data_IF_693581053233
#
_entry.id   IF_693581053233
#
_cell.length_a   1.000
_cell.length_b   1.000
_cell.length_c   1.000
_cell.angle_alpha   90.00
_cell.angle_beta   90.00
_cell.angle_gamma   90.00
#
_symmetry.space_group_name_H-M   'P 1'
#
loop_
_entity.id
_entity.type
_entity.pdbx_description
1 polymer ?
#
# COMPACT_ATOMS: atom_id res chain seq x y z
N UNK A 1 0.60 2.88 -27.25
CA UNK A 1 1.95 2.18 -26.69
C UNK A 1 1.62 0.38 -27.22
N UNK A 2 0.09 0.05 -27.19
CA UNK A 2 -0.01 -1.50 -27.62
C UNK A 2 -0.58 -1.84 -29.11
N UNK A 3 0.24 -0.33 -30.13
CA UNK A 3 -0.10 -0.70 -31.36
C UNK A 3 0.75 -1.61 -32.25
N UNK A 4 0.16 -2.43 -33.08
CA UNK A 4 1.03 -3.60 -33.84
C UNK A 4 2.07 -2.54 -34.63
N UNK A 5 3.46 -3.28 -34.85
CA UNK A 5 4.65 -2.25 -35.56
C UNK A 5 4.94 -1.35 -34.91
N UNK A 6 4.28 -1.14 -33.24
CA UNK A 6 5.21 0.12 -32.88
C UNK A 6 6.59 0.20 -32.18
N UNK A 7 7.45 -1.35 -32.68
CA UNK A 7 8.62 -1.69 -31.52
C UNK A 7 8.65 -1.59 -30.26
N UNK A 8 7.30 -0.89 -29.58
CA UNK A 8 7.11 -1.04 -28.45
C UNK A 8 7.25 -2.47 -27.49
N UNK A 9 6.27 -3.34 -28.47
CA UNK A 9 6.19 -4.92 -28.18
C UNK A 9 7.01 -5.80 -28.76
N UNK A 10 7.08 -6.61 -29.02
CA UNK A 10 8.03 -7.67 -29.47
C UNK A 10 7.11 -8.41 -30.71
N UNK A 11 7.99 -7.88 -31.89
CA UNK A 11 7.35 -8.23 -33.44
C UNK A 11 8.35 -9.16 -34.59
N UNK A 12 7.88 -10.03 -35.42
CA UNK A 12 8.32 -10.22 -36.19
C UNK A 12 8.33 -9.89 -37.28
N UNK A 13 9.97 -8.90 -37.61
CA UNK A 13 10.13 -8.48 -39.07
C UNK A 13 10.41 -9.24 -40.00
N UNK A 14 9.66 -8.96 -41.24
CA UNK A 14 10.08 -10.15 -42.36
C UNK A 14 11.83 -9.35 -42.70
N UNK A 15 12.62 -10.71 -42.93
CA UNK A 15 13.85 -10.71 -43.46
C UNK A 15 14.91 -10.66 -42.27
N UNK A 16 14.27 -9.95 -40.95
CA UNK A 16 15.45 -9.75 -39.53
C UNK A 16 15.55 -11.16 -38.36
N UNK A 17 13.81 -11.50 -38.40
CA UNK A 17 13.33 -12.48 -37.64
C UNK A 17 12.66 -11.75 -36.04
N UNK A 18 12.60 -12.11 -35.25
CA UNK A 18 12.18 -11.93 -33.89
C UNK A 18 12.77 -10.55 -33.05
N UNK A 19 12.33 -9.56 -33.09
CA UNK A 19 12.80 -8.00 -32.34
C UNK A 19 12.14 -8.12 -31.28
N UNK A 20 12.91 -7.41 -30.43
CA UNK A 20 12.43 -7.90 -29.07
C UNK A 20 12.12 -5.95 -28.31
N UNK A 21 10.40 -5.70 -27.92
CA UNK A 21 9.89 -4.19 -27.78
C UNK A 21 10.68 -4.03 -26.48
N UNK A 22 10.83 -2.54 -26.35
CA UNK A 22 11.52 -2.09 -25.45
C UNK A 22 10.73 -2.07 -24.52
N UNK A 23 9.17 -1.92 -24.27
CA UNK A 23 8.30 -1.94 -23.09
C UNK A 23 8.07 -3.13 -22.54
N UNK A 24 8.33 -3.90 -23.38
CA UNK A 24 7.75 -5.72 -22.80
C UNK A 24 9.18 -5.61 -22.36
N UNK A 25 10.93 -5.91 -22.92
CA UNK A 25 11.28 -5.80 -22.45
C UNK A 25 11.43 -5.24 -20.85
N UNK A 26 11.39 -4.34 -20.95
CA UNK A 26 11.51 -2.93 -19.71
C UNK A 26 10.51 -4.24 -18.49
N UNK A 27 9.11 -4.14 -18.71
CA UNK A 27 8.19 -5.30 -18.16
C UNK A 27 8.39 -6.53 -17.48
N UNK A 28 8.88 -7.56 -18.18
CA UNK A 28 9.61 -9.06 -18.51
C UNK A 28 11.23 -8.74 -17.57
N UNK A 29 11.95 -7.90 -17.46
CA UNK A 29 13.16 -7.53 -16.72
C UNK A 29 12.47 -7.10 -15.36
N UNK A 30 12.12 -5.83 -15.42
CA UNK A 30 11.44 -5.37 -14.47
C UNK A 30 10.55 -5.69 -13.27
N UNK A 31 9.78 -6.27 -13.81
CA UNK A 31 8.58 -6.82 -13.21
C UNK A 31 8.99 -8.36 -12.92
N UNK A 32 8.50 -9.30 -14.16
CA UNK A 32 8.54 -10.31 -14.47
C UNK A 32 9.65 -11.17 -13.49
N UNK A 33 10.73 -10.88 -14.11
CA UNK A 33 11.81 -11.52 -13.69
C UNK A 33 12.55 -11.18 -12.80
N UNK A 34 12.31 -10.06 -12.01
CA UNK A 34 13.31 -10.18 -10.62
C UNK A 34 12.08 -9.13 -10.01
N UNK A 35 11.05 -8.67 -10.19
CA UNK A 35 10.54 -7.87 -9.38
C UNK A 35 11.14 -6.75 -8.63
N UNK A 36 11.99 -6.19 -9.98
CA UNK A 36 13.17 -5.38 -9.28
C UNK A 36 12.45 -3.92 -9.44
N UNK A 37 11.83 -3.51 -9.90
CA UNK A 37 11.06 -1.85 -10.05
C UNK A 37 9.91 -2.11 -8.47
N UNK A 38 8.94 -2.95 -8.12
CA UNK A 38 8.60 -2.29 -7.45
C UNK A 38 9.40 -2.54 -5.70
N UNK A 39 9.86 -3.19 -5.79
CA UNK A 39 10.84 -3.55 -5.00
C UNK A 39 11.86 -1.93 -4.60
N UNK A 40 12.35 -1.48 -5.84
CA UNK A 40 13.45 -0.77 -5.80
C UNK A 40 12.41 0.37 -4.85
N UNK A 41 10.95 0.89 -5.62
CA UNK A 41 10.21 1.86 -4.71
C UNK A 41 10.20 2.19 -3.78
N UNK A 42 10.56 0.39 -2.71
CA UNK A 42 10.04 1.12 -1.31
C UNK A 42 11.47 1.48 -0.60
N UNK A 43 12.38 1.74 -1.28
CA UNK A 43 13.48 2.31 -0.66
C UNK A 43 13.68 4.03 -0.36
N UNK A 44 12.55 4.45 -1.92
CA UNK A 44 12.23 5.72 -2.07
C UNK A 44 11.08 5.87 -0.90
N UNK A 45 10.26 5.33 -1.06
CA UNK A 45 9.19 5.09 0.55
C UNK A 45 9.32 5.01 1.77
N UNK A 46 10.03 4.88 1.88
CA UNK A 46 11.10 3.79 3.36
C UNK A 46 11.78 5.48 3.54
N UNK A 47 12.50 5.96 2.52
CA UNK A 47 12.99 7.24 2.63
C UNK A 47 12.21 9.22 2.73
N UNK A 48 10.96 8.41 2.75
CA UNK A 48 10.12 9.84 2.70
C UNK A 48 9.06 9.29 4.30
N UNK A 49 9.32 8.56 4.59
CA UNK A 49 8.91 7.90 5.85
C UNK A 49 9.13 8.60 6.99
N UNK A 50 8.70 9.16 8.31
CA UNK A 50 9.40 9.50 9.69
C UNK A 50 8.27 8.38 10.71
N UNK A 51 8.97 7.80 11.08
CA UNK A 51 8.36 6.84 12.35
C UNK A 51 8.27 7.36 13.37
N UNK A 52 9.08 8.66 13.83
CA UNK A 52 8.63 9.50 14.92
C UNK A 52 7.33 9.31 15.38
N UNK A 53 6.21 9.77 14.49
CA UNK A 53 4.62 9.53 15.68
C UNK A 53 4.37 8.20 15.82
N UNK A 54 4.81 7.25 14.76
CA UNK A 54 4.67 5.89 15.29
C UNK A 54 5.21 5.32 16.68
N UNK A 55 6.89 5.62 16.54
CA UNK A 55 7.58 5.09 18.03
C UNK A 55 7.13 6.11 18.74
N UNK A 56 6.50 7.09 18.67
CA UNK A 56 6.42 8.07 19.98
C UNK A 56 4.99 7.58 20.69
N UNK A 57 4.09 6.96 19.82
CA UNK A 57 2.83 6.08 20.64
C UNK A 57 2.81 5.05 19.52
N UNK A 58 3.25 3.62 20.23
CA UNK A 58 3.16 1.78 19.66
C UNK A 58 1.78 1.72 19.72
N UNK A 59 0.48 2.15 20.46
CA UNK A 59 -0.62 1.89 20.01
C UNK A 59 -0.78 1.81 18.41
N UNK A 60 -0.22 3.07 17.79
CA UNK A 60 -0.82 3.32 16.13
C UNK A 60 -0.63 2.27 15.58
N UNK A 61 0.45 1.07 16.20
CA UNK A 61 0.27 -0.06 15.32
C UNK A 61 -0.56 -0.81 14.90
N UNK A 62 -1.66 -1.08 15.82
CA UNK A 62 -2.62 -1.76 16.08
C UNK A 62 -3.87 -1.15 15.08
N UNK A 63 -3.39 -0.02 14.40
CA UNK A 63 -4.51 0.73 13.54
C UNK A 63 -4.26 0.19 12.36
N UNK A 64 -2.91 0.05 11.71
CA UNK A 64 -2.57 -0.11 10.34
C UNK A 64 -2.82 -1.82 10.05
N UNK A 65 -2.48 -2.61 11.31
CA UNK A 65 -3.01 -3.89 11.11
C UNK A 65 -4.74 -3.85 11.11
N UNK A 66 -5.76 -3.37 12.05
CA UNK A 66 -6.74 -3.44 12.07
C UNK A 66 -7.47 -2.68 10.03
N UNK A 67 -7.17 -2.01 9.51
CA UNK A 67 -7.08 -1.51 8.53
C UNK A 67 -6.89 -2.46 7.23
N UNK A 68 -6.28 -3.57 7.38
CA UNK A 68 -5.86 -4.69 6.30
C UNK A 68 -7.41 -5.43 6.76
N UNK A 69 -7.95 -5.16 6.92
CA UNK A 69 -9.54 -6.21 7.03
C UNK A 69 -9.97 -6.24 6.01
N UNK A 70 -10.29 -5.51 5.05
CA UNK A 70 -10.94 -5.31 3.86
C UNK A 70 -10.05 -5.93 2.59
N UNK A 71 -8.96 -6.12 3.24
CA UNK A 71 -7.79 -7.40 2.16
C UNK A 71 -8.21 -8.59 2.31
N UNK A 72 -8.58 -9.26 3.79
CA UNK A 72 -8.98 -10.42 3.45
C UNK A 72 -10.82 -10.65 3.14
N UNK A 73 -11.16 -9.86 3.38
CA UNK A 73 -12.72 -9.34 2.85
C UNK A 73 -13.24 -9.46 1.65
N UNK A 74 -12.31 -8.79 1.21
CA UNK A 74 -12.33 -8.85 -0.86
C UNK A 74 -11.93 -10.09 -1.21
N UNK A 75 -10.88 -10.64 -0.66
CA UNK A 75 -10.46 -12.00 -1.11
C UNK A 75 -11.46 -12.64 -0.70
N UNK A 76 -12.45 -13.31 -0.22
CA UNK A 76 -13.67 -13.81 0.32
C UNK A 76 -14.19 -13.58 -0.65
N UNK A 77 -14.71 -12.26 -1.12
CA UNK A 77 -15.69 -12.00 -2.15
C UNK A 77 -15.31 -12.42 -3.21
N UNK A 78 -14.67 -12.36 -3.86
CA UNK A 78 -13.71 -12.08 -5.12
C UNK A 78 -13.61 -14.00 -5.36
N UNK A 79 -13.63 -14.69 -4.29
CA UNK A 79 -13.50 -16.44 -4.66
C UNK A 79 -15.02 -16.85 -4.37
N UNK A 80 -15.82 -15.54 -4.07
CA UNK A 80 -17.56 -16.15 -3.67
C UNK A 80 -18.01 -15.94 -4.61
N UNK A 81 -17.52 -14.69 -5.83
CA UNK A 81 -17.66 -14.37 -7.01
C UNK A 81 -17.30 -15.53 -8.42
N UNK A 82 -16.39 -16.16 -8.00
CA UNK A 82 -15.82 -17.04 -8.65
C UNK A 82 -14.46 -17.33 -9.17
N UNK A 83 -14.07 -15.96 -8.61
CA UNK A 83 -12.62 -15.94 -9.06
C UNK A 83 -11.56 -16.96 -8.31
N UNK A 84 -10.00 -17.38 -9.01
CA UNK A 84 -9.47 -18.54 -8.89
C UNK A 84 -8.43 -17.76 -7.67
N UNK A 85 -8.69 -18.69 -6.59
CA UNK A 85 -7.63 -18.32 -5.72
C UNK A 85 -6.58 -17.58 -5.35
N UNK A 86 -5.91 -17.68 -6.93
CA UNK A 86 -4.54 -16.79 -6.86
C UNK A 86 -4.79 -15.22 -7.52
N UNK A 87 -5.85 -15.12 -8.66
CA UNK A 87 -6.65 -14.26 -8.54
C UNK A 87 -7.12 -13.03 -7.52
N UNK A 88 -8.06 -13.98 -6.94
CA UNK A 88 -8.94 -13.33 -5.43
C UNK A 88 -7.59 -12.58 -4.75
N UNK A 89 -6.71 -13.47 -4.48
CA UNK A 89 -5.52 -13.04 -3.26
C UNK A 89 -5.18 -11.67 -4.22
N UNK A 90 -5.04 -11.66 -5.29
CA UNK A 90 -4.30 -10.55 -5.73
C UNK A 90 -5.47 -9.61 -6.31
N UNK A 91 -6.75 -9.47 -6.06
CA UNK A 91 -7.55 -8.35 -6.06
C UNK A 91 -7.76 -8.14 -4.76
N UNK A 92 -7.38 -8.76 -3.91
CA UNK A 92 -8.21 -8.38 -2.33
C UNK A 92 -6.56 -7.18 -1.95
N UNK A 93 -5.45 -7.84 -2.29
CA UNK A 93 -4.49 -6.23 -2.15
C UNK A 93 -4.50 -5.51 -2.25
N UNK A 94 -5.78 -5.17 -3.76
CA UNK A 94 -5.90 -3.53 -3.80
C UNK A 94 -6.35 -3.35 -2.75
N UNK A 95 -7.16 -3.29 -1.86
CA UNK A 95 -7.77 -2.47 -0.33
C UNK A 95 -6.58 -1.99 0.53
N UNK A 96 -5.08 -2.32 0.77
CA UNK A 96 -4.05 -1.88 1.52
C UNK A 96 -4.09 -0.31 0.43
N UNK A 97 -4.14 -0.05 -0.37
CA UNK A 97 -3.98 1.04 -1.41
C UNK A 97 -2.53 1.28 -1.52
N UNK A 98 -1.92 -0.05 -2.10
CA UNK A 98 -0.44 0.32 -1.88
C UNK A 98 0.03 -0.41 -3.03
N UNK A 99 0.17 0.34 -4.52
CA UNK A 99 0.46 0.16 -5.57
C UNK A 99 1.71 -1.08 -5.95
N UNK A 100 2.50 -0.25 -5.12
CA UNK A 100 3.41 -1.61 -5.75
C UNK A 100 3.57 -2.91 -4.78
N UNK A 101 2.67 -2.70 -3.90
CA UNK A 101 2.89 -4.27 -3.25
C UNK A 101 1.21 -5.16 -3.97
N UNK A 102 0.76 -3.90 -4.30
CA UNK A 102 -0.02 -4.93 -5.05
C UNK A 102 0.14 -5.52 -6.49
N UNK A 103 1.68 -4.97 -7.14
CA UNK A 103 1.71 -5.25 -8.26
C UNK A 103 2.61 -6.94 -8.35
N UNK A 104 3.53 -6.71 -6.70
CA UNK A 104 4.32 -7.50 -6.29
C UNK A 104 3.37 -9.11 -5.74
N UNK A 105 2.43 -9.15 -5.15
CA UNK A 105 1.59 -9.95 -4.89
C UNK A 105 1.23 -10.19 -5.95
N UNK A 106 0.79 -9.91 -7.05
CA UNK A 106 0.12 -10.38 -8.52
C UNK A 106 0.82 -11.24 -9.07
N UNK A 107 1.97 -10.48 -9.32
CA UNK A 107 3.08 -10.99 -10.03
C UNK A 107 3.45 -12.44 -9.20
N UNK A 108 4.11 -12.51 -7.56
CA UNK A 108 4.30 -13.69 -7.19
C UNK A 108 3.02 -14.82 -7.59
N UNK A 109 2.01 -14.37 -7.22
CA UNK A 109 0.50 -15.34 -7.61
C UNK A 109 1.02 -15.92 -9.19
N UNK A 110 1.20 -15.06 -9.79
CA UNK A 110 1.12 -15.20 -11.47
C UNK A 110 -0.41 -14.83 -11.71
N UNK A 111 -0.79 -13.65 -11.35
CA UNK A 111 -2.31 -13.73 -11.43
C UNK A 111 -2.39 -13.10 -13.41
N UNK A 112 -3.40 -13.59 -13.53
CA UNK A 112 -3.72 -13.21 -15.03
C UNK A 112 -4.64 -11.52 -15.17
N UNK A 113 -4.80 -11.06 -14.13
CA UNK A 113 -5.50 -9.39 -13.94
C UNK A 113 -4.31 -8.29 -13.92
N UNK A 114 -2.99 -8.81 -13.22
CA UNK A 114 -1.97 -8.12 -12.81
C UNK A 114 -2.09 -6.58 -13.38
N UNK A 115 -2.41 -6.51 -14.96
CA UNK A 115 -2.93 -5.32 -15.40
C UNK A 115 -4.21 -3.99 -14.76
N UNK A 116 -4.94 -4.56 -15.08
CA UNK A 116 -6.26 -4.11 -13.71
C UNK A 116 -5.87 -4.29 -12.49
N UNK A 117 -5.52 -4.84 -11.50
CA UNK A 117 -5.03 -4.70 -10.37
C UNK A 117 -4.19 -3.61 -10.18
N UNK A 118 -3.09 -3.52 -10.61
CA UNK A 118 -2.39 -2.07 -10.86
C UNK A 118 -3.04 -0.90 -11.29
N UNK A 119 -3.76 -1.09 -12.25
CA UNK A 119 -4.83 0.16 -12.81
C UNK A 119 -5.59 0.90 -11.84
N UNK A 120 -6.38 -0.28 -10.78
CA UNK A 120 -6.79 0.07 -9.53
C UNK A 120 -6.63 0.34 -8.88
N UNK A 121 -5.36 -0.68 -8.38
CA UNK A 121 -4.36 0.28 -6.70
C UNK A 121 -3.76 1.59 -6.73
N UNK A 122 -3.44 1.82 -8.15
CA UNK A 122 -2.99 3.34 -8.17
C UNK A 122 -3.96 4.05 -8.65
N UNK A 123 -5.07 4.09 -8.68
CA UNK A 123 -6.02 5.42 -9.23
C UNK A 123 -7.10 5.51 -7.50
N UNK A 124 -7.24 3.76 -6.67
CA UNK A 124 -7.73 4.03 -5.53
C UNK A 124 -6.82 4.99 -4.79
N UNK A 125 -5.37 4.83 -5.06
CA UNK A 125 -4.43 5.80 -4.02
C UNK A 125 -4.63 7.18 -4.31
N UNK A 126 -5.19 7.64 -6.05
CA UNK A 126 -5.55 9.04 -5.95
C UNK A 126 -6.96 9.23 -5.57
N UNK A 127 -7.82 8.50 -5.62
CA UNK A 127 -9.33 8.66 -4.67
C UNK A 127 -9.59 8.53 -3.55
N UNK A 128 -8.40 8.36 -2.61
CA UNK A 128 -8.54 8.47 -1.50
C UNK A 128 -8.88 9.39 -0.63
N UNK A 129 -8.91 10.71 -1.51
CA UNK A 129 -9.49 12.80 -0.77
C UNK A 129 -11.15 12.20 -0.72
N UNK A 130 -11.64 11.37 -1.89
CA UNK A 130 -13.35 11.06 -2.21
C UNK A 130 -14.03 9.98 -1.22
N UNK A 131 -13.12 8.32 -1.27
CA UNK A 131 -13.51 7.71 -0.96
C UNK A 131 -13.22 7.64 0.53
N UNK A 132 -12.43 7.92 1.10
CA UNK A 132 -11.95 7.59 2.49
C UNK A 132 -13.28 8.33 3.29
N UNK A 133 -12.74 9.72 3.41
CA UNK A 133 -14.48 10.77 4.12
C UNK A 133 -15.25 9.89 3.96
N UNK A 134 -15.97 9.73 3.21
CA UNK A 134 -17.28 8.70 2.87
C UNK A 134 -17.34 7.27 3.78
N UNK A 135 -16.47 6.39 3.90
CA UNK A 135 -16.51 5.25 4.49
C UNK A 135 -16.32 5.45 5.97
N UNK A 136 -15.15 7.04 6.39
CA UNK A 136 -14.96 7.05 7.89
C UNK A 136 -16.52 7.70 8.39
N UNK A 137 -17.75 8.56 7.42
CA UNK A 137 -18.48 8.78 7.90
C UNK A 137 -19.69 7.44 7.64
N UNK A 138 -19.79 6.82 7.11
CA UNK A 138 -20.77 5.97 7.13
C UNK A 138 -20.66 4.96 8.57
N UNK A 139 -19.42 4.70 9.12
CA UNK A 139 -19.79 4.29 10.51
C UNK A 139 -18.70 5.13 11.38
N UNK A 140 -19.23 6.54 11.33
CA UNK A 140 -18.78 7.38 12.68
C UNK A 140 -20.07 8.89 12.88
N UNK A 141 -20.24 8.92 14.16
CA UNK A 141 -21.24 9.92 14.53
C UNK A 141 -20.74 10.69 14.52
N UNK A 142 -20.73 12.27 14.49
CA UNK A 142 -20.70 13.85 14.37
C UNK A 142 -19.50 13.53 15.70
N UNK A 143 -20.31 13.22 16.95
CA UNK A 143 -19.62 13.55 18.14
C UNK A 143 -18.21 12.90 18.53
N UNK A 144 -18.19 11.19 17.56
CA UNK A 144 -16.63 10.42 17.42
C UNK A 144 -16.23 11.35 16.62
N UNK A 145 -16.16 12.10 15.80
CA UNK A 145 -15.46 12.47 14.90
C UNK A 145 -14.77 14.05 15.59
N UNK A 146 -15.47 14.61 16.26
CA UNK A 146 -14.94 15.88 17.15
C UNK A 146 -14.28 15.39 18.77
N UNK A 147 -13.92 14.02 18.75
CA UNK A 147 -13.22 14.09 20.00
C UNK A 147 -11.95 14.60 19.23
N UNK A 148 -11.40 15.57 20.83
CA UNK A 148 -10.09 16.15 20.78
C UNK A 148 -9.10 15.02 21.19
N UNK A 149 -7.89 15.03 20.82
CA UNK A 149 -6.47 13.88 20.90
C UNK A 149 -5.62 14.99 21.41
N UNK A 150 -4.86 14.96 22.61
CA UNK A 150 -3.86 15.82 23.10
C UNK A 150 -2.55 14.95 22.42
N UNK A 151 -1.68 15.64 21.56
CA UNK A 151 -0.18 15.32 20.79
C UNK A 151 0.83 15.90 21.76
N UNK A 152 1.51 14.71 22.60
CA UNK A 152 2.43 15.38 23.88
C UNK A 152 3.46 14.32 23.35
N UNK A 153 4.50 14.32 22.35
CA UNK A 153 5.16 13.76 21.86
C UNK A 153 6.43 13.37 22.50
N UNK A 154 6.95 12.18 23.00
CA UNK A 154 7.63 11.75 23.39
C UNK A 154 9.18 11.66 22.61
N UNK A 155 10.53 12.72 23.26
CA UNK A 155 11.55 12.62 22.54
C UNK A 155 11.89 11.19 22.01
N UNK A 156 12.07 10.64 20.42
CA UNK A 156 12.33 9.69 20.34
C UNK A 156 13.68 9.40 20.10
N UNK A 157 14.85 8.90 20.81
CA UNK A 157 16.26 8.66 20.97
C UNK A 157 16.67 8.66 19.51
N UNK A 158 17.92 9.06 19.01
CA UNK A 158 18.59 8.84 17.31
C UNK A 158 18.80 7.44 17.56
N UNK A 159 19.04 6.85 18.42
CA UNK A 159 19.70 5.61 18.93
C UNK A 159 18.54 4.49 18.21
N UNK A 160 17.22 5.28 18.96
CA UNK A 160 16.26 4.20 18.71
C UNK A 160 15.35 4.27 17.09
N UNK A 161 15.58 5.48 16.41
CA UNK A 161 14.98 5.69 15.08
C UNK A 161 15.88 5.03 14.13
N UNK A 162 17.54 4.76 14.73
CA UNK A 162 18.22 3.79 13.68
C UNK A 162 18.26 2.45 14.29
N UNK A 163 17.75 1.84 14.94
CA UNK A 163 17.43 0.48 15.46
C UNK A 163 16.11 0.11 14.89
N UNK A 164 15.24 0.99 14.99
CA UNK A 164 13.96 0.38 14.32
C UNK A 164 14.01 -0.29 13.37
N UNK A 165 14.55 0.57 12.14
CA UNK A 165 14.59 -0.02 10.80
C UNK A 165 14.82 -1.77 10.94
N UNK A 166 15.87 -1.68 11.55
CA UNK A 166 16.60 -2.88 11.54
C UNK A 166 15.98 -3.76 12.47
N UNK A 167 15.29 -3.84 13.66
CA UNK A 167 14.94 -4.83 14.24
C UNK A 167 13.33 -4.90 13.42
N UNK A 168 12.84 -3.59 13.04
CA UNK A 168 11.47 -4.63 12.11
C UNK A 168 12.13 -5.59 11.10
N UNK A 169 12.61 -5.65 10.40
CA UNK A 169 13.28 -6.07 9.24
C UNK A 169 13.59 -7.53 9.59
N UNK A 170 14.28 -8.06 10.84
CA UNK A 170 14.84 -9.12 11.68
C UNK A 170 13.24 -9.56 11.67
N UNK A 171 12.06 -8.81 12.66
CA UNK A 171 10.75 -9.55 13.22
C UNK A 171 10.55 -10.01 12.08
N UNK A 172 9.83 -8.93 10.96
CA UNK A 172 9.14 -9.34 9.72
C UNK A 172 9.55 -10.97 9.00
N UNK A 173 11.34 -11.21 9.19
CA UNK A 173 11.89 -12.30 8.92
C UNK A 173 11.42 -12.96 9.27
N UNK A 174 11.25 -13.45 10.71
CA UNK A 174 10.86 -14.46 11.30
C UNK A 174 9.18 -14.73 11.17
N UNK A 175 8.59 -13.72 10.95
CA UNK A 175 7.31 -13.90 10.91
C UNK A 175 6.33 -14.07 9.55
N UNK A 176 6.97 -13.48 8.98
CA UNK A 176 6.60 -13.46 7.38
C UNK A 176 7.98 -13.46 6.26
N UNK A 177 8.68 -14.41 6.20
CA UNK A 177 9.80 -14.58 5.15
C UNK A 177 9.69 -13.78 4.12
N UNK A 178 8.64 -14.01 3.51
CA UNK A 178 7.94 -13.87 1.82
C UNK A 178 8.16 -12.17 1.80
N UNK A 179 7.85 -11.27 3.15
CA UNK A 179 7.68 -10.15 2.58
C UNK A 179 8.88 -9.19 3.43
N UNK A 180 10.08 -9.87 3.51
CA UNK A 180 11.46 -9.49 4.25
C UNK A 180 12.06 -8.93 2.76
N UNK A 181 11.78 -8.59 1.52
CA UNK A 181 12.27 -8.05 0.40
C UNK A 181 11.63 -6.46 0.69
N UNK A 182 10.29 -6.64 0.74
CA UNK A 182 9.92 -5.21 0.38
C UNK A 182 10.36 -4.72 1.99
N UNK A 183 10.07 -5.27 2.90
CA UNK A 183 10.16 -4.79 4.38
C UNK A 183 11.43 -4.51 4.52
N UNK A 184 12.32 -5.19 4.27
CA UNK A 184 14.11 -5.02 4.15
C UNK A 184 13.98 -3.53 3.19
N UNK A 185 14.05 -3.45 2.18
CA UNK A 185 13.88 -2.32 1.20
C UNK A 185 13.22 -1.08 1.51
N UNK A 186 12.31 -1.43 2.48
CA UNK A 186 11.22 -0.06 2.98
C UNK A 186 12.04 0.42 4.31
N UNK A 187 12.99 -0.77 4.66
CA UNK A 187 13.18 0.19 6.20
C UNK A 187 15.19 0.11 6.04
N UNK A 188 15.43 -0.28 4.93
CA UNK A 188 16.31 0.48 4.53
C UNK A 188 16.74 1.71 3.67
N UNK A 189 15.68 1.85 2.93
CA UNK A 189 15.12 3.39 2.59
C UNK A 189 15.30 4.25 4.05
N UNK A 190 14.34 3.61 5.06
CA UNK A 190 14.31 4.84 5.93
C UNK A 190 15.65 5.08 7.36
N UNK A 191 16.60 3.84 7.02
CA UNK A 191 18.03 3.63 7.32
C UNK A 191 18.71 4.70 7.17
N UNK A 192 18.79 5.22 5.77
CA UNK A 192 19.03 5.92 4.82
C UNK A 192 19.00 7.78 5.54
N UNK A 193 17.78 7.53 5.70
CA UNK A 193 17.54 8.55 6.53
C UNK A 193 17.64 8.86 7.86
N UNK A 194 17.70 7.94 8.86
CA UNK A 194 17.44 7.97 9.89
C UNK A 194 18.95 8.03 10.87
N UNK A 195 19.89 7.84 9.67
CA UNK A 195 21.43 7.74 10.21
C UNK A 195 21.99 9.14 10.47
N UNK A 196 21.24 9.90 9.46
CA UNK A 196 22.15 11.38 9.01
C UNK A 196 23.33 11.34 8.64
N UNK A 197 23.85 10.81 7.97
CA UNK A 197 24.97 10.82 7.20
C UNK A 197 25.15 10.86 5.85
N UNK A 198 23.64 10.53 5.15
CA UNK A 198 23.54 10.02 4.02
C UNK A 198 22.11 11.07 3.67
N UNK A 199 22.43 12.34 4.17
CA UNK A 199 21.51 12.95 3.32
C UNK A 199 21.52 13.18 1.93
N UNK A 200 21.78 13.23 1.11
CA UNK A 200 22.63 13.31 -0.39
C UNK A 200 21.60 12.09 -0.69
N UNK A 201 21.78 10.81 -0.22
CA UNK A 201 21.01 9.62 -0.55
C UNK A 201 19.82 9.77 -0.58
N UNK A 202 19.53 9.83 0.67
CA UNK A 202 17.90 10.04 1.59
C UNK A 202 17.39 10.60 0.25
N UNK A 203 17.80 12.21 0.07
CA UNK A 203 17.63 12.81 -0.74
C UNK A 203 16.72 12.30 -2.46
N UNK A 204 17.83 11.77 -2.94
CA UNK A 204 18.08 11.63 -4.19
C UNK A 204 16.68 9.45 -4.14
N UNK A 205 16.55 8.98 -3.12
CA UNK A 205 15.85 8.14 -2.87
C UNK A 205 14.33 8.85 -2.93
N UNK A 206 14.12 9.91 -1.84
CA UNK A 206 12.73 10.33 -1.68
C UNK A 206 11.88 10.74 -3.08
N UNK A 207 13.42 11.11 -3.84
CA UNK A 207 12.64 12.21 -5.06
C UNK A 207 12.90 11.26 -6.67
N UNK A 208 14.36 11.36 -6.48
CA UNK A 208 14.71 10.66 -8.06
C UNK A 208 14.46 9.34 -8.41
N UNK A 209 14.96 8.28 -7.08
CA UNK A 209 14.42 7.23 -7.47
C UNK A 209 12.91 6.79 -7.33
N UNK A 210 12.30 7.51 -6.35
CA UNK A 210 10.73 7.20 -6.63
C UNK A 210 10.43 7.44 -7.94
N UNK A 211 10.47 8.68 -8.21
CA UNK A 211 9.59 9.25 -9.48
C UNK A 211 10.13 8.51 -10.58
N UNK A 212 11.44 7.92 -10.82
CA UNK A 212 11.91 7.17 -11.58
C UNK A 212 11.34 6.09 -12.03
N UNK A 213 11.60 5.40 -11.05
CA UNK A 213 10.87 3.81 -10.44
C UNK A 213 8.97 4.48 -11.06
N UNK A 214 8.43 5.18 -10.57
CA UNK A 214 7.43 5.26 -10.73
C UNK A 214 6.85 5.29 -12.05
N UNK A 215 7.79 5.85 -12.76
CA UNK A 215 7.66 6.42 -14.56
C UNK A 215 7.63 5.43 -15.07
N UNK A 216 8.96 4.19 -14.83
CA UNK A 216 8.89 3.06 -15.17
C UNK A 216 8.12 1.76 -15.12
N UNK A 217 7.70 2.04 -13.69
CA UNK A 217 6.17 1.23 -13.17
C UNK A 217 5.07 1.58 -14.34
N UNK A 218 4.60 3.08 -14.61
CA UNK A 218 3.68 3.07 -14.60
C UNK A 218 3.97 2.82 -17.13
N UNK A 219 4.93 3.08 -16.89
CA UNK A 219 5.12 2.65 -19.04
C UNK A 219 4.69 1.22 -19.12
N UNK A 220 6.19 0.62 -18.11
CA UNK A 220 6.21 -0.86 -18.36
C UNK A 220 4.43 -1.61 -17.82
N UNK A 221 3.46 -1.20 -16.92
CA UNK A 221 2.05 -1.57 -16.66
C UNK A 221 1.81 -1.49 -17.72
N UNK A 222 1.43 -0.48 -18.51
CA UNK A 222 0.73 -0.37 -19.88
C UNK A 222 0.75 -1.67 -21.20
N UNK A 223 1.55 -2.03 -20.78
CA UNK A 223 2.00 -3.52 -21.46
C UNK A 223 0.74 -4.62 -21.34
N UNK A 224 0.46 -4.79 -19.83
CA UNK A 224 -0.29 -5.56 -19.66
C UNK A 224 -2.18 -4.97 -20.32
N UNK A 225 -1.88 -4.07 -20.41
CA UNK A 225 -3.52 -3.01 -20.66
C UNK A 225 -3.71 -3.27 -22.23
N UNK A 226 -4.10 -4.39 -22.47
CA UNK A 226 -4.46 -4.63 -23.86
C UNK A 226 -6.35 -4.69 -23.89
N UNK A 227 -6.67 -4.45 -25.53
CA UNK A 227 -7.92 -4.01 -24.89
C UNK A 227 -8.51 -5.39 -24.49
N UNK A 228 -8.15 -6.39 -25.70
CA UNK A 228 -9.38 -7.46 -25.39
C UNK A 228 -8.91 -8.31 -24.03
N UNK A 229 -8.37 -7.91 -22.74
CA UNK A 229 -7.68 -8.26 -21.59
C UNK A 229 -8.12 -7.35 -20.53
N UNK A 230 -8.54 -5.92 -21.39
CA UNK A 230 -8.96 -5.33 -19.91
C UNK A 230 -10.27 -4.84 -20.38
N UNK A 231 -10.81 -4.34 -21.41
CA UNK A 231 -11.87 -4.27 -21.27
C UNK A 231 -12.76 -5.84 -21.59
N UNK A 232 -12.97 -5.67 -20.20
CA UNK A 232 -14.02 -7.25 -19.74
C UNK A 232 -15.06 -7.46 -18.46
N UNK A 233 -15.72 -7.69 -18.55
CA UNK A 233 -16.98 -7.83 -16.86
C UNK A 233 -15.86 -8.45 -16.21
N UNK A 234 -14.74 -9.02 -16.26
CA UNK A 234 -14.06 -9.07 -15.20
C UNK A 234 -13.19 -8.41 -14.47
N UNK A 235 -12.59 -7.23 -15.22
CA UNK A 235 -12.07 -6.05 -15.24
C UNK A 235 -13.27 -4.95 -14.43
N UNK A 236 -14.00 -4.82 -14.63
CA UNK A 236 -14.90 -4.21 -14.15
C UNK A 236 -15.33 -4.60 -12.78
N UNK A 237 -15.65 -6.15 -12.18
CA UNK A 237 -15.84 -6.47 -11.80
C UNK A 237 -14.34 -6.41 -10.52
N UNK A 238 -13.37 -6.34 -11.24
CA UNK A 238 -12.15 -5.78 -10.10
C UNK A 238 -12.02 -4.77 -9.66
N UNK A 239 -12.37 -3.66 -10.52
CA UNK A 239 -12.50 -2.55 -9.96
C UNK A 239 -13.73 -2.33 -9.25
N UNK A 240 -14.73 -2.86 -8.99
CA UNK A 240 -15.49 -3.13 -7.88
C UNK A 240 -15.65 -3.53 -6.81
N UNK A 241 -14.94 -4.72 -6.89
CA UNK A 241 -14.22 -5.73 -5.65
C UNK A 241 -12.81 -4.35 -4.77
N UNK A 242 -12.31 -3.57 -5.64
CA UNK A 242 -11.47 -2.92 -5.11
C UNK A 242 -11.51 -1.51 -4.36
N UNK A 243 -13.25 -1.21 -5.22
CA UNK A 243 -13.67 -0.09 -4.40
C UNK A 243 -14.04 -0.82 -3.00
N UNK A 244 -14.49 -1.72 -3.03
CA UNK A 244 -15.03 -2.48 -1.81
C UNK A 244 -13.76 -3.01 -1.03
N UNK A 245 -12.72 -3.40 -1.35
CA UNK A 245 -11.90 -3.75 -0.83
C UNK A 245 -11.50 -2.72 0.73
N UNK A 246 -10.91 -0.90 -0.21
CA UNK A 246 -10.70 -0.08 0.01
C UNK A 246 -11.65 0.54 1.41
N UNK A 247 -12.83 0.37 0.73
CA UNK A 247 -13.90 0.82 1.98
C UNK A 247 -13.73 0.18 2.96
N UNK A 248 -13.46 -1.37 2.69
CA UNK A 248 -13.81 -2.27 3.90
C UNK A 248 -12.54 -2.15 4.63
N UNK A 249 -11.53 -1.64 4.77
CA UNK A 249 -10.02 -1.21 5.21
C UNK A 249 -9.90 0.20 6.12
N UNK A 250 -10.95 0.76 5.22
CA UNK A 250 -10.86 2.14 5.96
C UNK A 250 -11.56 1.67 7.31
N UNK A 251 -13.07 1.23 7.27
CA UNK A 251 -13.71 0.96 7.94
C UNK A 251 -13.26 -0.26 9.16
N UNK A 252 -12.08 -0.99 8.71
CA UNK A 252 -11.51 -2.06 9.61
C UNK A 252 -11.17 -1.38 10.80
N UNK A 253 -10.26 -0.46 9.93
CA UNK A 253 -9.13 0.56 11.16
C UNK A 253 -10.57 1.58 11.99
N UNK A 254 -11.28 2.16 11.57
CA UNK A 254 -12.18 3.07 11.94
C UNK A 254 -12.48 2.03 13.25
N UNK A 255 -13.54 0.75 13.38
CA UNK A 255 -14.07 0.03 14.33
C UNK A 255 -13.19 -0.58 14.89
N UNK A 256 -11.88 -0.70 14.64
CA UNK A 256 -10.88 -1.19 15.50
C UNK A 256 -10.84 0.03 16.88
N UNK A 257 -10.96 1.31 16.60
CA UNK A 257 -10.46 2.52 16.78
C UNK A 257 -11.87 2.61 18.15
N UNK A 258 -12.78 2.35 17.22
CA UNK A 258 -14.37 2.31 18.30
C UNK A 258 -13.75 1.20 19.39
N UNK A 259 -13.91 -0.01 18.61
CA UNK A 259 -13.61 -1.37 20.09
C UNK A 259 -12.15 -1.07 20.87
N UNK A 260 -11.54 -0.53 20.84
CA UNK A 260 -10.07 0.16 21.49
C UNK A 260 -10.71 0.87 22.85
N UNK A 261 -11.83 2.12 22.44
CA UNK A 261 -12.88 3.15 23.15
C UNK A 261 -13.32 2.57 24.41
N UNK A 262 -13.77 1.16 23.97
CA UNK A 262 -14.69 0.38 25.17
C UNK A 262 -14.00 0.12 26.50
N UNK A 263 -12.19 0.42 26.14
CA UNK A 263 -11.30 0.15 27.15
C UNK A 263 -10.50 0.86 27.69
N UNK A 264 -10.50 1.99 26.74
CA UNK A 264 -9.65 2.98 27.31
C UNK A 264 -10.38 4.35 27.63
N UNK A 265 -10.22 4.70 28.93
CA UNK A 265 -10.18 5.98 29.45
C UNK A 265 -10.20 7.19 28.63
N UNK A 266 -9.08 7.52 27.67
CA UNK A 266 -9.06 8.57 27.17
C UNK A 266 -9.86 7.94 25.60
N UNK A 267 -10.19 8.70 25.19
CA UNK A 267 -10.71 8.61 24.15
C UNK A 267 -10.05 8.80 22.76
N UNK A 268 -10.00 7.87 21.99
CA UNK A 268 -9.55 8.19 20.63
C UNK A 268 -10.40 8.48 19.63
N UNK A 269 -10.11 9.38 18.66
CA UNK A 269 -10.88 9.72 17.81
C UNK A 269 -11.07 8.29 16.62
N UNK A 270 -12.22 7.98 16.48
CA UNK A 270 -11.96 6.99 15.73
C UNK A 270 -11.35 6.98 14.32
N UNK A 271 -11.64 8.46 13.52
CA UNK A 271 -11.20 8.44 12.09
C UNK A 271 -9.65 8.51 11.94
N UNK A 272 -8.97 8.18 12.90
CA UNK A 272 -7.81 7.94 12.93
C UNK A 272 -7.23 6.29 12.74
N UNK A 273 -8.49 5.60 13.25
CA UNK A 273 -7.81 4.32 12.83
C UNK A 273 -8.43 3.96 11.13
N UNK A 274 -9.38 4.71 10.52
CA UNK A 274 -9.44 5.12 8.69
C UNK A 274 -8.05 5.40 8.27
N UNK A 275 -6.69 5.97 8.93
CA UNK A 275 -5.63 6.28 8.28
C UNK A 275 -4.49 5.58 8.66
N UNK A 276 -5.10 3.94 8.43
CA UNK A 276 -4.13 2.76 9.23
C UNK A 276 -3.96 2.27 7.72
N UNK A 277 -4.42 2.55 6.65
CA UNK A 277 -4.41 1.99 5.18
C UNK A 277 -2.79 2.60 4.47
N UNK A 278 -2.72 1.64 3.85
CA UNK A 278 -0.94 2.28 3.52
C UNK A 278 -1.08 3.38 2.43
N UNK A 279 -1.89 4.38 2.16
CA UNK A 279 -2.01 5.35 0.88
C UNK A 279 -1.07 6.35 1.83
N UNK A 280 0.14 6.20 1.45
CA UNK A 280 0.78 7.51 2.58
C UNK A 280 1.52 8.79 1.51
N UNK A 281 1.18 9.99 2.22
CA UNK A 281 0.56 10.80 3.34
C UNK A 281 -0.45 11.00 3.35
N UNK A 282 -1.08 10.60 2.01
CA UNK A 282 -2.66 11.45 1.81
C UNK A 282 -3.51 10.62 3.38
N UNK A 283 -3.70 9.75 3.06
CA UNK A 283 -4.51 9.25 4.22
C UNK A 283 -4.57 9.84 5.48
N UNK A 284 -3.57 10.47 5.66
CA UNK A 284 -3.29 10.89 7.43
C UNK A 284 -4.22 12.68 7.15
N UNK A 285 -3.56 12.87 6.00
CA UNK A 285 -4.08 14.17 5.78
C UNK A 285 -5.73 14.18 5.46
N UNK A 286 -6.03 13.67 4.79
CA UNK A 286 -7.83 13.47 4.78
C UNK A 286 -8.16 13.20 6.22
N UNK A 287 -7.67 12.53 7.39
CA UNK A 287 -8.17 12.48 8.17
C UNK A 287 -8.39 13.66 8.79
N UNK A 288 -7.10 14.72 9.03
CA UNK A 288 -7.03 16.21 9.60
C UNK A 288 -7.51 17.08 9.28
N UNK A 289 -8.21 17.04 8.03
CA UNK A 289 -8.94 17.48 6.95
C UNK A 289 -10.68 17.75 7.71
N UNK A 290 -10.98 16.60 7.61
CA UNK A 290 -12.02 16.15 8.05
C UNK A 290 -12.24 16.57 9.70
N UNK A 291 -11.25 16.30 10.32
CA UNK A 291 -10.79 17.03 12.18
C UNK A 291 -11.54 18.55 11.98
N UNK A 292 -10.77 19.55 10.94
CA UNK A 292 -11.13 20.41 11.20
C UNK A 292 -12.66 20.89 10.81
N UNK A 293 -13.03 20.49 9.53
CA UNK A 293 -14.10 20.72 8.96
C UNK A 293 -15.42 20.52 10.48
N UNK A 294 -15.08 19.26 11.15
CA UNK A 294 -15.91 19.00 12.40
C UNK A 294 -15.32 19.92 13.30
N UNK A 295 -14.26 20.25 13.61
CA UNK A 295 -13.87 20.99 14.67
C UNK A 295 -12.74 21.78 14.12
N UNK A 296 -12.61 23.12 14.39
CA UNK A 296 -11.25 24.21 13.82
C UNK A 296 -10.17 23.86 14.73
N UNK A 297 -9.97 23.39 15.58
CA UNK A 297 -9.28 23.25 16.92
C UNK A 297 -9.15 21.79 17.21
N UNK A 298 -9.13 21.35 15.93
CA UNK A 298 -8.95 19.55 16.55
C UNK A 298 -8.07 19.01 15.38
N UNK A 299 -6.75 19.00 16.02
CA UNK A 299 -5.51 18.66 15.32
C UNK A 299 -5.09 17.50 15.56
N UNK A 300 -5.22 16.22 14.62
CA UNK A 300 -5.57 14.74 14.93
C UNK A 300 -4.12 14.28 13.72
N UNK A 301 -3.21 14.99 13.07
CA UNK A 301 -2.42 15.03 11.95
C UNK A 301 -1.44 13.88 12.54
N UNK A 302 -0.37 13.99 13.55
CA UNK A 302 0.15 13.37 14.13
C UNK A 302 -0.05 11.66 14.47
N UNK A 303 -1.37 12.10 15.17
CA UNK A 303 -1.79 10.55 15.62
C UNK A 303 -2.23 9.87 13.89
N UNK A 304 -2.74 10.78 13.29
CA UNK A 304 -3.06 10.01 11.67
C UNK A 304 -1.49 9.77 11.21
N UNK A 305 -0.75 10.50 11.09
CA UNK A 305 0.57 9.93 10.45
C UNK A 305 0.86 8.70 11.29
N UNK A 306 0.95 8.39 12.48
CA UNK A 306 1.28 7.48 13.39
C UNK A 306 0.77 6.06 12.21
N UNK A 307 -0.68 6.32 12.50
CA UNK A 307 -1.54 5.42 12.14
C UNK A 307 -1.15 5.05 10.46
N UNK A 308 -1.04 5.74 9.59
CA UNK A 308 -1.35 5.57 8.07
C UNK A 308 0.36 4.78 8.14
N UNK A 309 1.50 5.41 8.73
CA UNK A 309 2.93 4.84 8.67
C UNK A 309 2.89 3.33 8.97
N UNK A 310 2.11 2.96 9.81
CA UNK A 310 2.11 1.70 11.00
C UNK A 310 1.42 0.99 9.57
N UNK A 311 0.50 1.89 8.56
CA UNK A 311 -0.49 1.10 7.40
C UNK A 311 0.91 0.32 6.37
N UNK A 312 2.08 1.34 6.02
CA UNK A 312 2.96 0.92 5.80
C UNK A 312 3.33 0.00 5.76
N UNK A 313 3.89 -0.29 6.72
CA UNK A 313 4.11 -1.84 7.32
C UNK A 313 3.09 -3.13 6.99
N UNK A 314 2.34 -2.66 7.62
CA UNK A 314 1.13 -3.74 7.93
C UNK A 314 0.49 -4.51 6.29
N UNK A 315 0.34 -3.55 5.83
CA UNK A 315 0.60 -4.01 3.90
C UNK A 315 1.24 -4.98 3.17
N UNK A 316 2.37 -4.72 3.53
CA UNK A 316 3.13 -5.20 2.90
C UNK A 316 3.67 -6.99 3.81
N UNK A 317 3.35 -6.83 5.12
CA UNK A 317 3.19 -8.03 5.70
C UNK A 317 2.18 -8.84 5.45
N UNK A 318 1.00 -8.14 5.11
CA UNK A 318 -0.33 -8.70 4.96
C UNK A 318 -0.07 -9.10 3.64
N UNK A 319 0.23 -8.83 2.86
CA UNK A 319 0.88 -9.12 1.26
C UNK A 319 1.46 -10.57 0.98
N UNK A 320 2.95 -10.52 1.64
CA UNK A 320 3.67 -11.35 2.45
C UNK A 320 3.00 -12.64 2.63
N UNK A 321 2.22 -12.75 3.60
CA UNK A 321 0.63 -13.49 4.50
C UNK A 321 -0.16 -14.08 3.63
N UNK A 322 -0.33 -12.85 2.53
CA UNK A 322 -1.48 -13.45 1.41
C UNK A 322 -0.56 -14.41 0.85
N UNK A 323 0.59 -14.09 0.18
CA UNK A 323 1.00 -15.03 -0.32
C UNK A 323 1.68 -16.43 -0.32
N UNK A 324 2.02 -16.51 1.20
CA UNK A 324 2.50 -17.54 2.06
C UNK A 324 0.97 -19.09 1.85
N UNK A 325 -0.18 -18.06 2.25
CA UNK A 325 -1.48 -18.65 2.70
C UNK A 325 -1.80 -19.27 1.58
N UNK A 326 -1.66 -18.41 0.38
CA UNK A 326 -2.22 -19.03 -1.21
C UNK A 326 -1.02 -20.15 -1.51
N UNK A 327 -0.04 -20.18 -1.49
CA UNK A 327 1.14 -20.63 -2.09
C UNK A 327 1.10 -22.05 -1.29
N UNK A 328 0.58 -22.46 0.23
CA UNK A 328 0.69 -23.16 1.12
C UNK A 328 -1.11 -23.65 0.83
N UNK A 329 -1.70 -23.60 0.29
CA UNK A 329 -3.00 -23.85 -0.06
C UNK A 329 -3.25 -24.74 -1.34
N UNK A 330 -2.46 -23.83 -2.48
CA UNK A 330 -1.83 -24.70 -3.74
C UNK A 330 -1.13 -25.33 -3.87
N UNK A 331 -0.29 -26.29 -2.77
CA UNK A 331 1.17 -27.03 -3.14
C UNK A 331 1.91 -27.51 -2.35
#
# INVERSE_FOLDING_TARGET
MNLPASGVLNQVLPGVGETQGIIQWLFEVGIEASEAMPILLFIGIGAMIDFGPLLSNPKMFLFGAGAQFGIFAAILLAVALGFDLKDAASIGIIGAADGPTSILVSQILKSEYIGAIAVAAYSYMALVPVIQPFAIRLVTTKKERQIRMNYNPVSVSKLTRIIFPIAVTIVVGLVAPSSVALVGFLMFGNLIRECGVLGTMSETAQNTLSNLITLLLGITISFSMKAERFVTAETLLILVIGVFAFVADTIGGVLLAKFMNLFTKEKINPMIGGAGISAFPMSSRVVQKMAMEEDPGNVLLMHAAGANVSGQIASVVAGGLVINLVTGFLG
#
